data_IF_636373347011
#
_entry.id   IF_636373347011
#
_cell.length_a   1.000
_cell.length_b   1.000
_cell.length_c   1.000
_cell.angle_alpha   90.00
_cell.angle_beta   90.00
_cell.angle_gamma   90.00
#
_symmetry.space_group_name_H-M   'P 1'
#
loop_
_entity.id
_entity.type
_entity.pdbx_description
1 polymer ?
2 branched ?
#
# COMPACT_ATOMS: atom_id res chain seq x y z
N UNK A 1 -13.43 -4.91 12.75
CA UNK A 1 -12.21 -5.16 13.49
C UNK A 1 -11.05 -5.50 12.57
N UNK A 2 -9.83 -5.41 13.10
CA UNK A 2 -8.64 -5.71 12.32
C UNK A 2 -8.48 -4.73 11.16
N UNK A 3 -7.24 -4.40 10.83
CA UNK A 3 -6.95 -3.47 9.74
C UNK A 3 -6.21 -4.17 8.61
N UNK A 4 -5.84 -3.40 7.59
CA UNK A 4 -5.14 -3.95 6.44
C UNK A 4 -3.69 -3.43 6.39
N UNK A 5 -3.50 -2.19 6.82
CA UNK A 5 -2.18 -1.58 6.83
C UNK A 5 -1.57 -1.63 8.22
N UNK A 6 -0.92 -2.75 8.54
CA UNK A 6 -0.29 -2.92 9.84
C UNK A 6 1.22 -2.75 9.74
N UNK A 7 1.87 -3.67 9.06
CA UNK A 7 3.31 -3.63 8.88
C UNK A 7 3.68 -3.27 7.44
N UNK A 8 3.17 -2.13 6.97
CA UNK A 8 3.45 -1.67 5.61
C UNK A 8 3.02 -2.73 4.59
N UNK A 9 1.77 -2.67 4.11
CA UNK A 9 1.25 -3.62 3.12
C UNK A 9 2.06 -3.59 1.82
N UNK A 10 2.56 -2.42 1.46
CA UNK A 10 3.35 -2.27 0.24
C UNK A 10 4.58 -3.16 0.29
N UNK A 11 5.09 -3.53 -0.89
CA UNK A 11 6.26 -4.38 -0.99
C UNK A 11 7.36 -3.72 -1.81
N UNK A 12 7.45 -2.39 -1.73
CA UNK A 12 8.46 -1.65 -2.48
C UNK A 12 8.85 -0.37 -1.75
N UNK A 13 8.57 -0.30 -0.45
CA UNK A 13 8.91 0.87 0.35
C UNK A 13 8.01 2.03 -0.02
N UNK A 14 6.72 1.74 -0.16
CA UNK A 14 5.75 2.75 -0.53
C UNK A 14 5.10 3.37 0.71
N UNK A 15 4.42 4.50 0.53
CA UNK A 15 3.76 5.19 1.63
C UNK A 15 2.33 4.69 1.79
N UNK A 16 1.96 4.35 3.02
CA UNK A 16 0.62 3.86 3.32
C UNK A 16 -0.27 4.99 3.84
N UNK A 17 -1.46 5.11 3.28
CA UNK A 17 -2.41 6.14 3.70
C UNK A 17 -3.71 5.52 4.21
N UNK A 18 -4.71 6.37 4.42
CA UNK A 18 -6.01 5.90 4.91
C UNK A 18 -7.00 5.76 3.76
N UNK A 19 -7.88 4.77 3.86
CA UNK A 19 -8.88 4.54 2.83
C UNK A 19 -10.19 4.03 3.44
N UNK A 20 -11.17 3.76 2.59
CA UNK A 20 -12.47 3.27 3.05
C UNK A 20 -12.49 1.75 3.11
N UNK A 21 -12.30 1.21 4.31
CA UNK A 21 -12.30 -0.23 4.48
C UNK A 21 -11.24 -0.92 3.65
N UNK A 22 -10.22 -0.18 3.26
CA UNK A 22 -9.14 -0.72 2.45
C UNK A 22 -7.82 -0.02 2.77
N UNK A 23 -6.75 -0.44 2.08
CA UNK A 23 -5.44 0.15 2.29
C UNK A 23 -5.06 1.09 1.15
N UNK A 24 -4.15 2.00 1.43
CA UNK A 24 -3.70 2.97 0.42
C UNK A 24 -2.19 2.87 0.21
N UNK A 25 -1.79 1.99 -0.70
CA UNK A 25 -0.38 1.80 -1.00
C UNK A 25 0.07 2.73 -2.13
N UNK A 26 0.86 3.74 -1.76
CA UNK A 26 1.36 4.71 -2.74
C UNK A 26 2.71 4.27 -3.31
N UNK A 27 2.67 3.62 -4.46
CA UNK A 27 3.87 3.14 -5.12
C UNK A 27 4.69 4.29 -5.68
N UNK A 28 5.87 3.98 -6.21
CA UNK A 28 6.75 4.99 -6.79
C UNK A 28 6.17 5.55 -8.08
N UNK A 29 6.79 6.60 -8.63
CA UNK A 29 6.33 7.23 -9.88
C UNK A 29 6.69 6.41 -11.10
N UNK A 30 5.71 5.67 -11.63
CA UNK A 30 5.95 4.85 -12.80
C UNK A 30 6.08 3.39 -12.47
N UNK A 31 5.44 2.98 -11.36
CA UNK A 31 5.48 1.59 -10.93
C UNK A 31 4.16 0.88 -11.25
N UNK A 32 4.05 -0.37 -10.81
CA UNK A 32 2.84 -1.16 -11.04
C UNK A 32 2.58 -2.10 -9.88
N UNK A 33 1.47 -2.84 -9.98
CA UNK A 33 1.12 -3.77 -8.91
C UNK A 33 0.11 -3.21 -7.96
N UNK A 34 -0.49 -4.07 -7.15
CA UNK A 34 -1.49 -3.63 -6.17
C UNK A 34 -0.84 -3.27 -4.84
N UNK A 35 0.10 -4.10 -4.40
CA UNK A 35 0.81 -3.86 -3.14
C UNK A 35 2.18 -3.26 -3.39
N UNK A 36 2.32 -2.53 -4.50
CA UNK A 36 3.58 -1.89 -4.85
C UNK A 36 4.72 -2.92 -4.85
N UNK A 37 4.83 -3.68 -5.94
CA UNK A 37 5.86 -4.69 -6.06
C UNK A 37 6.22 -4.93 -7.53
N UNK A 38 5.19 -5.03 -8.37
CA UNK A 38 5.39 -5.26 -9.79
C UNK A 38 5.51 -3.94 -10.55
#
# INVERSE_FOLDING_TARGET
>A
DVNECISNPCQNDATCLDQIGEFQCICMPGYEGVYCEI
#
